data_IF_250913741997
#
_entry.id   IF_250913741997
#
_cell.length_a   1.000
_cell.length_b   1.000
_cell.length_c   1.000
_cell.angle_alpha   90.00
_cell.angle_beta   90.00
_cell.angle_gamma   90.00
#
_symmetry.space_group_name_H-M   'P 1'
#
loop_
_entity.id
_entity.type
_entity.pdbx_description
1 polymer ?
#
# COMPACT_ATOMS: atom_id res chain seq x y z
N UNK A 1 -20.00 9.90 -15.16
CA UNK A 1 -21.19 11.23 -15.24
C UNK A 1 -22.48 11.02 -14.65
N UNK A 2 -22.77 11.59 -13.64
CA UNK A 2 -23.47 11.46 -12.61
C UNK A 2 -24.96 11.70 -12.52
N UNK A 3 -25.38 10.44 -13.13
CA UNK A 3 -26.90 9.98 -13.63
C UNK A 3 -27.70 10.03 -12.34
N UNK A 4 -27.44 10.74 -10.54
CA UNK A 4 -28.27 10.50 -9.74
C UNK A 4 -29.21 11.52 -9.70
N UNK A 5 -28.76 12.74 -10.51
CA UNK A 5 -29.58 13.80 -10.82
C UNK A 5 -30.88 13.23 -10.92
N UNK A 6 -31.60 12.74 -11.69
CA UNK A 6 -32.29 12.68 -12.61
C UNK A 6 -33.38 11.59 -11.43
N UNK A 7 -33.07 11.19 -10.46
CA UNK A 7 -34.18 11.32 -9.74
C UNK A 7 -34.55 11.65 -8.63
N UNK A 8 -36.03 11.78 -8.70
CA UNK A 8 -36.75 12.78 -8.17
C UNK A 8 -36.68 12.81 -6.41
N UNK A 9 -36.82 11.65 -6.12
CA UNK A 9 -36.10 10.89 -4.71
C UNK A 9 -35.47 11.50 -4.01
N UNK A 10 -34.30 11.19 -4.46
CA UNK A 10 -32.77 11.90 -4.65
C UNK A 10 -32.58 13.23 -4.17
N UNK A 11 -33.09 14.10 -4.86
CA UNK A 11 -33.54 15.78 -5.16
C UNK A 11 -34.37 15.77 -3.62
N UNK A 12 -35.19 15.46 -3.65
CA UNK A 12 -35.99 15.27 -2.53
C UNK A 12 -35.59 15.11 -1.17
N UNK A 13 -34.72 14.32 -1.01
CA UNK A 13 -33.42 13.71 0.38
C UNK A 13 -33.02 14.99 0.44
N UNK A 14 -32.30 15.33 -0.64
CA UNK A 14 -31.17 16.50 -0.45
C UNK A 14 -31.90 17.84 -0.06
N UNK A 15 -33.21 17.96 -0.56
CA UNK A 15 -33.40 19.46 -0.15
C UNK A 15 -34.09 18.94 1.64
N UNK A 16 -34.83 18.03 1.59
CA UNK A 16 -34.85 18.33 3.32
C UNK A 16 -33.91 18.22 4.21
N UNK A 17 -32.72 16.98 3.49
CA UNK A 17 -31.15 17.36 4.44
C UNK A 17 -30.94 18.66 4.45
N UNK A 18 -30.79 19.65 3.56
CA UNK A 18 -30.38 20.97 3.34
C UNK A 18 -31.34 21.53 4.20
N UNK A 19 -32.63 21.84 4.59
CA UNK A 19 -33.18 22.46 5.18
C UNK A 19 -33.46 21.89 6.80
N UNK A 20 -33.31 20.43 6.96
CA UNK A 20 -32.89 20.04 7.93
C UNK A 20 -31.74 20.90 9.13
N UNK A 21 -30.38 21.05 7.72
CA UNK A 21 -29.27 21.79 8.46
C UNK A 21 -29.23 23.20 8.59
N UNK A 22 -29.71 24.09 7.95
CA UNK A 22 -30.41 24.62 8.43
C UNK A 22 -31.46 25.40 9.15
N UNK A 23 -32.46 24.79 9.70
CA UNK A 23 -32.91 24.38 10.97
C UNK A 23 -32.19 24.39 11.69
N UNK A 24 -31.28 23.34 11.76
CA UNK A 24 -30.52 23.17 13.00
C UNK A 24 -29.57 24.20 13.39
N UNK A 25 -28.91 24.54 12.30
CA UNK A 25 -28.26 26.42 12.52
C UNK A 25 -28.79 27.47 12.79
N UNK A 26 -29.96 27.44 12.25
CA UNK A 26 -30.91 28.26 12.92
C UNK A 26 -31.06 28.26 14.57
N UNK A 27 -31.41 27.32 14.70
CA UNK A 27 -31.75 27.16 16.21
C UNK A 27 -31.48 26.68 17.17
N UNK A 28 -29.29 26.15 16.86
CA UNK A 28 -28.86 25.70 17.46
C UNK A 28 -27.59 25.79 17.16
N UNK A 29 -27.12 26.57 16.57
CA UNK A 29 -25.76 26.01 15.96
C UNK A 29 -24.27 25.80 16.81
N UNK A 30 -24.37 26.33 17.82
CA UNK A 30 -23.46 25.93 18.56
C UNK A 30 -23.20 24.06 18.97
N UNK A 31 -24.66 23.65 19.56
CA UNK A 31 -25.05 22.39 19.22
C UNK A 31 -24.33 21.64 18.11
N UNK A 32 -24.78 21.60 16.77
CA UNK A 32 -24.14 21.38 15.37
C UNK A 32 -22.90 21.22 15.09
N UNK A 33 -21.93 22.79 15.92
CA UNK A 33 -20.88 22.61 15.47
C UNK A 33 -20.45 21.96 16.65
N UNK A 34 -20.61 21.37 17.87
CA UNK A 34 -19.86 20.59 18.82
C UNK A 34 -20.40 19.50 18.52
N UNK A 35 -21.94 18.99 17.96
CA UNK A 35 -21.66 17.59 17.71
C UNK A 35 -20.76 17.22 16.73
N UNK A 36 -20.72 18.23 15.33
CA UNK A 36 -19.49 18.21 14.71
C UNK A 36 -18.07 17.42 15.12
N UNK A 37 -17.92 18.17 16.12
CA UNK A 37 -16.70 18.18 16.84
C UNK A 37 -16.54 16.83 17.29
N UNK A 38 -17.27 16.45 18.18
CA UNK A 38 -17.42 15.32 19.48
C UNK A 38 -17.41 13.70 18.18
N UNK A 39 -18.41 14.10 16.96
CA UNK A 39 -18.22 13.10 15.76
C UNK A 39 -16.95 12.95 15.18
N UNK A 40 -16.61 13.73 14.66
CA UNK A 40 -15.32 14.00 13.93
C UNK A 40 -13.60 13.14 14.81
N UNK A 41 -13.86 13.38 16.64
CA UNK A 41 -13.70 12.81 17.16
C UNK A 41 -13.29 11.47 17.51
N UNK A 42 -15.31 10.97 17.49
CA UNK A 42 -15.40 9.66 17.48
C UNK A 42 -14.37 8.74 16.47
N UNK A 43 -14.70 9.42 15.16
CA UNK A 43 -14.45 8.69 13.86
C UNK A 43 -12.73 8.25 13.78
N UNK A 44 -11.88 9.71 14.40
CA UNK A 44 -10.66 9.29 14.68
C UNK A 44 -10.51 8.75 15.63
N UNK A 45 -10.96 8.86 16.96
CA UNK A 45 -10.52 7.89 17.82
C UNK A 45 -10.92 6.60 17.39
N UNK A 46 -11.92 6.08 16.62
CA UNK A 46 -11.79 4.63 16.21
C UNK A 46 -11.12 3.98 15.25
N UNK A 47 -10.89 5.19 14.14
CA UNK A 47 -9.96 4.93 13.60
C UNK A 47 -8.51 4.74 13.68
N UNK A 48 -8.28 5.64 14.61
CA UNK A 48 -6.92 5.12 15.33
C UNK A 48 -6.66 3.98 16.26
N UNK A 49 -7.56 3.52 16.56
CA UNK A 49 -8.22 2.23 17.86
C UNK A 49 -8.08 1.33 16.43
N UNK A 50 -8.45 1.10 15.72
CA UNK A 50 -8.49 0.25 14.26
C UNK A 50 -7.63 0.08 13.81
N UNK A 51 -6.63 1.10 13.40
CA UNK A 51 -5.71 0.80 13.07
C UNK A 51 -4.53 0.59 13.85
N UNK A 52 -4.18 1.15 15.20
CA UNK A 52 -3.27 0.73 15.95
C UNK A 52 -3.38 -0.54 16.49
N UNK A 53 -4.10 -1.16 16.92
CA UNK A 53 -4.76 -2.18 17.66
C UNK A 53 -5.08 -3.04 17.13
N UNK A 54 -5.73 -3.48 15.63
CA UNK A 54 -6.56 -4.27 14.66
C UNK A 54 -5.65 -4.70 13.56
N UNK A 55 -4.85 -3.68 12.97
CA UNK A 55 -4.25 -3.53 12.24
C UNK A 55 -2.77 -3.76 12.63
N UNK A 56 -2.04 -4.87 12.48
CA UNK A 56 -0.60 -5.36 13.04
C UNK A 56 -0.06 -4.64 11.77
N UNK A 57 0.95 -3.61 11.79
CA UNK A 57 1.36 -2.33 11.25
C UNK A 57 1.81 -3.15 9.74
N UNK A 58 0.91 -3.13 8.52
CA UNK A 58 1.07 -3.64 7.05
C UNK A 58 2.19 -3.12 6.46
N UNK A 59 3.30 -2.14 7.04
CA UNK A 59 4.01 -1.16 6.85
C UNK A 59 5.44 -2.74 6.37
N UNK A 60 5.28 -2.51 5.28
CA UNK A 60 6.56 -2.73 4.70
C UNK A 60 7.21 -3.97 4.80
N UNK A 61 7.42 -5.08 3.38
CA UNK A 61 8.32 -6.11 3.48
C UNK A 61 7.77 -7.34 4.30
N UNK A 62 7.24 -8.16 3.60
CA UNK A 62 6.70 -9.69 4.44
C UNK A 62 8.30 -10.15 5.04
N UNK A 63 8.35 -10.17 6.29
CA UNK A 63 9.56 -10.22 6.96
C UNK A 63 10.05 -11.79 6.25
N UNK A 64 9.23 -12.62 5.73
CA UNK A 64 9.42 -13.96 4.93
C UNK A 64 10.07 -13.67 3.58
N UNK A 65 9.62 -12.71 2.61
CA UNK A 65 10.14 -11.91 1.33
C UNK A 65 11.66 -11.24 2.23
N UNK A 66 11.81 -10.74 3.08
CA UNK A 66 12.76 -10.06 3.04
C UNK A 66 14.54 -10.80 3.84
N UNK A 67 13.63 -11.90 4.54
CA UNK A 67 14.56 -13.15 4.80
C UNK A 67 14.78 -14.13 3.03
N UNK A 68 14.45 -14.00 2.54
CA UNK A 68 13.95 -15.00 0.92
C UNK A 68 15.31 -13.94 0.35
N UNK A 69 14.80 -12.63 0.01
CA UNK A 69 16.02 -11.82 -1.02
C UNK A 69 17.17 -11.82 -0.05
N UNK A 70 18.36 -12.07 1.35
CA UNK A 70 19.02 -11.85 1.67
C UNK A 70 19.32 -13.67 1.65
N UNK A 71 18.87 -14.83 1.70
CA UNK A 71 19.14 -15.87 1.26
C UNK A 71 19.63 -16.53 -0.41
N UNK A 72 18.74 -15.34 -1.04
CA UNK A 72 18.73 -15.71 -2.52
C UNK A 72 20.32 -14.62 -2.66
N UNK A 73 20.94 -13.57 -2.12
CA UNK A 73 21.76 -13.07 -2.24
C UNK A 73 22.93 -13.75 -1.90
N UNK A 74 22.72 -14.50 -0.59
CA UNK A 74 24.12 -15.43 -0.62
C UNK A 74 24.47 -16.28 -1.20
N UNK A 75 22.81 -16.82 -1.70
CA UNK A 75 23.49 -18.20 -2.80
C UNK A 75 23.74 -17.47 -4.10
N UNK A 76 23.56 -16.35 -4.78
CA UNK A 76 24.22 -16.05 -5.84
C UNK A 76 25.66 -16.02 -5.69
N UNK A 77 25.84 -15.27 -4.62
CA UNK A 77 27.35 -15.09 -4.19
C UNK A 77 28.51 -16.14 -3.99
N UNK A 78 27.42 -17.21 -3.66
CA UNK A 78 28.22 -18.80 -3.43
C UNK A 78 28.51 -18.93 -5.27
N UNK A 79 27.01 -18.87 -5.65
CA UNK A 79 27.13 -19.57 -7.31
C UNK A 79 28.31 -19.05 -7.71
N UNK A 80 28.22 -17.62 -7.74
CA UNK A 80 29.68 -17.28 -8.46
C UNK A 80 30.94 -17.07 -8.06
N UNK A 81 31.58 -17.47 -6.46
CA UNK A 81 32.35 -17.82 -6.25
C UNK A 81 33.00 -19.61 -6.54
N UNK A 82 32.12 -20.28 -7.03
CA UNK A 82 32.14 -21.69 -7.25
C UNK A 82 32.40 -21.60 -8.70
N UNK A 83 31.59 -20.86 -9.45
CA UNK A 83 31.95 -20.59 -11.16
C UNK A 83 33.38 -20.18 -11.34
N UNK A 84 33.70 -19.33 -10.62
CA UNK A 84 34.80 -19.00 -11.09
C UNK A 84 36.22 -19.93 -10.22
N UNK A 85 35.67 -20.59 -9.31
CA UNK A 85 36.73 -21.52 -9.20
C UNK A 85 36.85 -22.84 -9.73
N UNK A 86 35.90 -23.21 -10.26
CA UNK A 86 35.85 -24.08 -11.25
C UNK A 86 36.11 -23.85 -12.90
N UNK A 87 35.64 -22.17 -13.41
CA UNK A 87 36.71 -21.65 -14.42
C UNK A 87 37.96 -21.76 -14.34
N UNK A 88 38.55 -21.75 -13.41
CA UNK A 88 40.64 -21.89 -12.69
C UNK A 88 40.88 -22.89 -12.90
N UNK A 89 40.27 -24.17 -12.54
CA UNK A 89 40.38 -25.40 -12.22
C UNK A 89 40.13 -26.29 -14.15
N UNK A 90 39.78 -25.59 -14.99
CA UNK A 90 39.41 -25.92 -15.83
C UNK A 90 40.09 -25.43 -17.46
N UNK A 91 41.16 -24.44 -16.25
CA UNK A 91 42.04 -23.17 -17.68
C UNK A 91 43.59 -24.54 -17.92
N UNK A 92 43.26 -26.00 -17.41
CA UNK A 92 44.40 -26.78 -17.82
C UNK A 92 44.30 -26.80 -19.78
N UNK A 93 43.02 -26.76 -20.05
CA UNK A 93 42.94 -27.00 -21.21
C UNK A 93 43.24 -25.31 -22.02
N UNK A 94 44.17 -25.30 -22.85
CA UNK A 94 44.63 -24.19 -23.64
C UNK A 94 43.65 -24.05 -25.03
N UNK A 95 42.80 -23.31 -25.57
CA UNK A 95 42.57 -23.37 -26.74
C UNK A 95 43.33 -23.31 -27.62
N UNK A 96 43.96 -24.26 -28.85
CA UNK A 96 44.54 -23.94 -29.61
C UNK A 96 43.64 -23.11 -31.06
N UNK A 97 44.14 -21.72 -31.47
CA UNK A 97 43.56 -21.26 -32.15
C UNK A 97 43.88 -21.97 -33.59
N UNK A 98 42.61 -22.75 -34.22
CA UNK A 98 42.70 -23.35 -35.74
C UNK A 98 43.07 -22.56 -36.61
N UNK A 99 44.20 -22.49 -36.66
CA UNK A 99 45.02 -21.32 -38.11
C UNK A 99 44.35 -22.12 -39.51
N UNK A 100 43.08 -21.55 -39.76
CA UNK A 100 42.70 -21.79 -40.81
C UNK A 100 43.20 -20.93 -42.05
N UNK A 101 44.05 -21.29 -42.93
CA UNK A 101 44.51 -20.27 -43.90
C UNK A 101 43.57 -20.41 -44.96
N UNK A 102 43.20 -18.97 -45.67
CA UNK A 102 41.75 -18.66 -46.63
C UNK A 102 42.36 -19.50 -47.93
#
# INVERSE_FOLDING_TARGET
MANSIRNPVIIVILGLAALGLVYQLANNPGGFFLGLVITALIAVGLYFLLTRLILPRRSGMNNNYRKALKQSKQRQKQKEATRKNNQKKKRHLKVVDGNRKK
#
